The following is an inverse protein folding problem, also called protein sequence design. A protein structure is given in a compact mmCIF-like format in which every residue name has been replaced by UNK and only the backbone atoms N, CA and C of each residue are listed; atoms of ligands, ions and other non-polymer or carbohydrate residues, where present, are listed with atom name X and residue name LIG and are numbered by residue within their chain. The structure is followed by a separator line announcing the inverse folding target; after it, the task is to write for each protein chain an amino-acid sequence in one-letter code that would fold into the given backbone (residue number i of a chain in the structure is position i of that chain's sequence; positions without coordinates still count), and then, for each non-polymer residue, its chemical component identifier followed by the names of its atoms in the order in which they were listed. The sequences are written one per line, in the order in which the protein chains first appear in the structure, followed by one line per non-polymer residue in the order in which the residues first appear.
data_IF_109816765607
#
_entry.id   IF_109816765607
#
_cell.length_a   1.000
_cell.length_b   1.000
_cell.length_c   1.000
_cell.angle_alpha   90.00
_cell.angle_beta   90.00
_cell.angle_gamma   90.00
#
_symmetry.space_group_name_H-M   'P 1'
#
loop_
_entity.id
_entity.type
_entity.pdbx_description
1 polymer ?
#
# COMPACT_ATOMS: atom_id res chain seq x y z
N UNK A 1 35.48 3.56 11.06
CA UNK A 1 34.42 2.55 9.94
C UNK A 1 34.52 1.00 10.61
N UNK A 2 33.41 0.99 11.33
CA UNK A 2 32.56 -0.42 11.76
C UNK A 2 31.30 0.28 11.61
N UNK A 3 30.63 -0.38 9.97
CA UNK A 3 29.26 -1.06 10.35
C UNK A 3 29.43 -2.28 11.13
N UNK A 4 28.63 -2.33 12.03
CA UNK A 4 28.39 -3.89 12.98
C UNK A 4 27.87 -4.55 12.12
N UNK A 5 28.48 -5.81 12.02
CA UNK A 5 28.28 -7.05 11.65
C UNK A 5 26.77 -7.35 11.76
N UNK A 6 26.00 -6.59 13.14
CA UNK A 6 24.60 -6.49 13.07
C UNK A 6 23.72 -5.21 12.24
N UNK A 7 24.18 -4.49 12.30
CA UNK A 7 23.81 -3.80 11.04
C UNK A 7 23.39 -4.17 9.96
N UNK A 8 24.65 -4.75 9.08
CA UNK A 8 24.79 -5.38 7.97
C UNK A 8 23.22 -6.32 8.04
N UNK A 9 23.39 -7.00 9.22
CA UNK A 9 22.05 -7.99 9.11
C UNK A 9 20.64 -7.99 9.18
N UNK A 10 20.72 -6.73 10.28
CA UNK A 10 19.70 -5.69 9.72
C UNK A 10 19.03 -5.85 8.81
N UNK A 11 20.01 -4.89 7.93
CA UNK A 11 19.83 -4.32 6.79
C UNK A 11 19.23 -5.70 5.66
N UNK A 12 20.07 -6.80 5.75
CA UNK A 12 19.60 -7.84 4.60
C UNK A 12 18.53 -8.36 5.19
N UNK A 13 18.16 -9.00 6.46
CA UNK A 13 17.01 -9.25 6.68
C UNK A 13 15.30 -8.64 6.76
N UNK A 14 15.87 -7.43 6.57
CA UNK A 14 14.64 -5.98 6.42
C UNK A 14 14.33 -6.01 5.00
N UNK A 15 15.52 -6.56 4.26
CA UNK A 15 15.55 -6.52 2.45
C UNK A 15 14.93 -7.75 2.28
N UNK A 16 15.10 -8.60 2.88
CA UNK A 16 14.96 -10.02 2.96
C UNK A 16 13.47 -10.42 3.37
N UNK A 17 13.16 -9.80 4.36
CA UNK A 17 11.57 -10.09 4.66
C UNK A 17 10.77 -9.04 4.04
N UNK A 18 11.45 -7.38 3.45
CA UNK A 18 10.60 -6.91 2.67
C UNK A 18 10.37 -7.58 1.35
N UNK A 19 11.14 -7.87 0.61
CA UNK A 19 11.28 -8.50 -0.82
C UNK A 19 10.38 -9.95 -0.25
N UNK A 20 11.08 -10.78 0.35
CA UNK A 20 10.60 -11.97 0.66
C UNK A 20 9.39 -12.05 0.84
N UNK A 21 8.85 -11.33 2.26
CA UNK A 21 7.43 -11.26 1.85
C UNK A 21 6.54 -10.91 1.40
N UNK A 22 6.60 -9.87 0.13
CA UNK A 22 6.24 -9.40 -0.67
C UNK A 22 5.96 -10.37 -1.60
N UNK A 23 6.85 -10.60 -1.74
CA UNK A 23 6.76 -12.33 -3.04
C UNK A 23 5.93 -13.50 -2.57
N UNK A 24 6.02 -13.59 -1.11
CA UNK A 24 5.38 -15.05 -0.51
C UNK A 24 3.87 -14.59 -0.14
N UNK A 25 3.36 -13.18 0.46
CA UNK A 25 2.27 -12.98 0.41
C UNK A 25 1.45 -12.68 -0.78
N UNK A 26 2.02 -12.68 -2.33
CA UNK A 26 1.63 -12.52 -3.69
C UNK A 26 1.59 -14.10 -3.64
N UNK A 27 2.67 -14.94 -3.81
CA UNK A 27 2.39 -16.23 -3.89
C UNK A 27 1.26 -16.93 -3.24
N UNK A 28 1.06 -16.75 -1.78
CA UNK A 28 0.38 -17.40 -0.88
C UNK A 28 -1.56 -16.87 -1.23
N UNK A 29 -1.36 -15.69 -1.88
CA UNK A 29 -2.74 -15.33 -2.16
C UNK A 29 -3.42 -16.33 -3.07
N UNK A 30 -2.13 -16.47 -4.09
CA UNK A 30 -2.90 -17.09 -5.02
C UNK A 30 -3.14 -18.76 -4.45
N UNK A 31 -2.63 -19.44 -3.71
CA UNK A 31 -2.75 -20.56 -3.47
C UNK A 31 -3.67 -21.25 -2.24
N UNK A 32 -3.58 -20.66 -1.44
CA UNK A 32 -4.74 -21.26 -0.39
C UNK A 32 -5.87 -20.14 0.03
N UNK A 33 -6.69 -21.21 0.16
CA UNK A 33 -7.68 -20.86 0.76
C UNK A 33 -8.21 -19.37 2.04
N UNK A 34 -7.66 -18.20 1.36
CA UNK A 34 -7.21 -16.92 2.14
C UNK A 34 -8.54 -15.94 2.39
N UNK A 35 -8.62 -15.47 3.38
CA UNK A 35 -9.76 -14.12 3.10
C UNK A 35 -9.69 -13.05 1.86
N UNK A 36 -8.34 -13.39 0.81
CA UNK A 36 -8.49 -12.79 -0.50
C UNK A 36 -9.23 -13.01 -1.39
N UNK A 37 -9.02 -14.46 -1.40
CA UNK A 37 -10.20 -15.55 -2.00
C UNK A 37 -11.42 -15.44 -1.85
N UNK A 38 -12.00 -15.08 -0.76
CA UNK A 38 -13.45 -14.73 -0.53
C UNK A 38 -13.54 -13.82 -0.70
N UNK A 39 -13.10 -12.58 -0.21
CA UNK A 39 -13.26 -11.25 -0.26
C UNK A 39 -13.30 -11.21 -2.22
N UNK A 40 -12.35 -11.54 -3.18
CA UNK A 40 -12.15 -11.53 -4.46
C UNK A 40 -13.92 -12.74 -5.12
N UNK A 41 -14.46 -12.90 -4.78
CA UNK A 41 -15.63 -13.55 -4.77
C UNK A 41 -16.67 -13.08 -4.52
N UNK A 42 -16.99 -12.25 -3.43
CA UNK A 42 -17.62 -11.41 -3.11
C UNK A 42 -17.21 -9.95 -4.26
N UNK A 43 -16.63 -9.67 -4.56
CA UNK A 43 -16.24 -8.65 -5.73
C UNK A 43 -17.38 -8.85 -6.72
N UNK A 44 -16.58 -10.29 -7.16
CA UNK A 44 -17.82 -10.83 -8.27
C UNK A 44 -19.28 -10.78 -7.98
N UNK A 45 -20.05 -11.40 -7.29
CA UNK A 45 -20.69 -10.81 -6.30
C UNK A 45 -21.46 -9.32 -6.61
N UNK A 46 -20.87 -8.56 -6.12
CA UNK A 46 -21.10 -7.69 -5.93
C UNK A 46 -21.10 -6.73 -7.52
N UNK A 47 -20.15 -7.38 -8.52
CA UNK A 47 -20.20 -6.73 -9.09
C UNK A 47 -21.19 -7.13 -10.45
N UNK A 48 -21.46 -8.25 -10.32
CA UNK A 48 -22.78 -8.91 -10.82
C UNK A 48 -24.81 -8.26 -10.60
N UNK A 49 -24.64 -7.95 -9.28
CA UNK A 49 -25.56 -6.94 -8.53
C UNK A 49 -25.55 -5.81 -9.15
N UNK A 50 -24.72 -5.28 -9.26
CA UNK A 50 -24.40 -3.76 -10.24
C UNK A 50 -25.37 -3.54 -10.99
N UNK A 51 -24.56 -4.25 -12.24
CA UNK A 51 -25.19 -4.88 -13.31
C UNK A 51 -26.50 -4.81 -13.61
N UNK A 52 -27.42 -5.76 -12.12
CA UNK A 52 -28.40 -5.60 -12.74
C UNK A 52 -29.26 -4.54 -12.23
N UNK A 53 -28.89 -3.52 -11.23
CA UNK A 53 -29.40 -2.29 -10.84
C UNK A 53 -29.24 -1.04 -11.57
N UNK A 54 -30.13 -0.40 -11.89
CA UNK A 54 -30.76 0.72 -12.49
C UNK A 54 -29.66 1.93 -12.13
N UNK A 55 -30.23 2.22 -10.56
CA UNK A 55 -29.83 3.19 -9.45
C UNK A 55 -28.98 2.61 -9.11
N UNK A 56 -27.54 3.28 -9.61
CA UNK A 56 -26.46 2.85 -8.60
C UNK A 56 -25.71 3.78 -8.09
N UNK A 57 -26.05 5.21 -7.56
CA UNK A 57 -25.68 6.06 -6.32
C UNK A 57 -24.51 5.16 -5.48
N UNK A 58 -25.78 4.36 -4.81
CA UNK A 58 -24.90 3.82 -3.25
C UNK A 58 -23.70 3.27 -3.76
N UNK A 59 -23.60 2.54 -4.63
CA UNK A 59 -22.13 1.67 -4.93
C UNK A 59 -21.05 2.63 -5.54
N UNK A 60 -21.39 3.64 -6.06
CA UNK A 60 -20.77 4.31 -6.46
C UNK A 60 -20.23 5.29 -5.25
N UNK A 61 -21.35 5.61 -4.43
CA UNK A 61 -20.89 6.65 -2.80
C UNK A 61 -19.60 5.66 -2.01
N UNK A 62 -19.72 4.15 -2.12
CA UNK A 62 -19.44 3.18 -1.30
C UNK A 62 -17.67 3.83 -2.24
N UNK A 63 -17.54 3.55 -3.05
CA UNK A 63 -16.24 3.50 -3.94
C UNK A 63 -15.65 5.01 -4.17
N UNK A 64 -16.70 5.91 -4.19
CA UNK A 64 -15.60 7.33 -3.35
C UNK A 64 -15.17 6.93 -2.02
N UNK A 65 -16.18 6.46 -1.07
CA UNK A 65 -15.88 7.02 0.31
C UNK A 65 -13.67 6.12 0.38
N UNK A 66 -14.16 5.02 -0.28
CA UNK A 66 -12.94 4.41 -0.50
C UNK A 66 -11.63 5.17 -0.89
N UNK A 67 -12.14 6.05 -2.53
CA UNK A 67 -11.21 6.72 -3.11
C UNK A 67 -11.02 7.74 -2.08
N UNK A 68 -11.48 8.26 -1.06
CA UNK A 68 -11.32 9.17 -0.22
C UNK A 68 -10.59 8.83 0.54
N UNK A 69 -10.20 7.36 1.24
CA UNK A 69 -9.69 6.44 2.50
C UNK A 69 -8.33 6.85 1.56
N UNK A 70 -8.28 6.23 -0.06
CA UNK A 70 -7.06 5.91 -0.60
C UNK A 70 -6.22 7.58 -0.58
N UNK A 71 -6.93 8.95 -0.85
CA UNK A 71 -6.44 10.21 -0.83
C UNK A 71 -5.49 10.58 0.50
N UNK A 72 -6.18 10.49 1.52
CA UNK A 72 -5.92 10.64 2.60
C UNK A 72 -4.94 9.97 3.16
N UNK A 73 -4.48 8.62 2.68
CA UNK A 73 -2.83 8.24 3.08
C UNK A 73 -1.92 8.78 2.10
N UNK A 74 -2.33 8.95 1.37
CA UNK A 74 -1.51 9.61 -0.10
C UNK A 74 -0.95 10.94 0.70
N UNK A 75 -1.78 12.00 0.87
CA UNK A 75 -1.32 13.11 1.18
C UNK A 75 -0.26 13.02 2.49
N UNK A 76 -0.76 11.59 3.39
CA UNK A 76 -0.24 11.54 5.15
C UNK A 76 1.27 11.34 4.44
N UNK A 77 0.99 10.43 3.53
CA UNK A 77 2.62 10.07 3.01
C UNK A 77 3.37 11.15 2.49
N UNK A 78 3.35 11.96 1.93
CA UNK A 78 3.63 13.26 1.37
C UNK A 78 4.04 14.22 2.31
N UNK A 79 3.41 14.23 3.17
CA UNK A 79 3.99 14.84 4.94
C UNK A 79 4.79 14.05 5.46
N UNK A 80 4.76 13.07 5.66
CA UNK A 80 5.88 12.20 6.19
C UNK A 80 7.46 12.52 5.72
N UNK A 81 7.09 12.22 4.52
CA UNK A 81 8.32 12.15 3.42
C UNK A 81 8.64 14.01 3.33
N UNK A 82 8.42 14.61 3.49
CA UNK A 82 8.55 16.00 3.79
C UNK A 82 9.31 16.00 4.96
N UNK A 83 8.72 15.67 5.74
CA UNK A 83 9.51 15.45 7.10
C UNK A 83 10.83 14.69 7.33
N UNK A 84 10.71 13.55 6.33
CA UNK A 84 11.96 12.89 6.54
C UNK A 84 13.00 13.41 5.55
N UNK A 85 12.61 14.00 4.58
CA UNK A 85 13.40 14.92 4.11
C UNK A 85 14.36 16.38 4.70
N UNK A 86 13.21 16.56 5.48
CA UNK A 86 13.61 17.83 6.41
C UNK A 86 14.84 17.45 7.24
N UNK A 87 14.67 16.42 8.03
CA UNK A 87 15.56 15.45 9.25
C UNK A 87 16.61 15.25 8.19
N UNK A 88 16.88 14.58 6.90
CA UNK A 88 17.62 14.92 6.18
C UNK A 88 18.43 15.66 5.87
N UNK A 89 18.33 17.11 5.76
CA UNK A 89 18.81 18.03 6.18
C UNK A 89 19.23 18.86 7.19
N UNK A 90 19.01 18.20 8.34
CA UNK A 90 19.24 18.26 9.64
C UNK A 90 19.64 17.37 10.88
N UNK A 91 20.75 16.39 9.51
CA UNK A 91 20.93 15.09 10.14
C UNK A 91 21.71 15.42 11.61
N UNK A 92 22.79 16.44 12.06
CA UNK A 92 23.59 16.35 13.07
C UNK A 92 22.82 16.77 14.31
N UNK A 93 21.21 17.29 14.01
CA UNK A 93 20.51 18.05 15.07
C UNK A 93 19.58 16.67 15.81
N UNK A 94 19.33 15.56 14.58
CA UNK A 94 18.96 14.95 14.52
C UNK A 94 19.61 13.46 15.73
N UNK A 95 21.02 13.23 14.98
CA UNK A 95 22.28 12.62 15.70
C UNK A 95 22.34 13.12 17.40
N UNK A 96 22.28 14.59 17.51
CA UNK A 96 22.45 15.07 19.32
C UNK A 96 21.05 14.61 19.88
N UNK A 97 20.01 14.57 19.09
CA UNK A 97 18.71 13.92 20.03
C UNK A 97 18.93 12.61 20.31
N UNK A 98 19.29 11.78 19.30
CA UNK A 98 19.41 10.24 19.78
C UNK A 98 20.47 10.05 20.67
N UNK A 99 21.71 10.44 20.40
CA UNK A 99 22.63 10.85 21.15
C UNK A 99 22.55 11.19 22.61
N UNK A 100 21.45 11.81 23.19
CA UNK A 100 20.90 12.08 24.40
C UNK A 100 19.94 10.72 24.80
N UNK A 101 19.38 9.92 24.12
CA UNK A 101 18.59 8.72 24.81
C UNK A 101 19.96 7.87 25.16
N UNK A 102 19.49 7.30 26.39
CA UNK A 102 20.26 6.43 27.21
C UNK A 102 19.83 5.27 26.55
N UNK A 103 21.12 4.32 26.57
CA UNK A 103 21.61 2.93 25.70
C UNK A 103 21.14 3.05 24.71
N UNK A 104 21.21 3.96 23.84
CA UNK A 104 21.84 4.16 21.97
C UNK A 104 23.18 4.43 21.89
N UNK A 105 23.54 3.81 20.89
CA UNK A 105 25.51 3.69 20.11
C UNK A 105 25.69 4.89 19.81
N UNK A 106 26.70 5.41 20.12
CA UNK A 106 27.05 6.16 19.64
C UNK A 106 26.64 6.36 18.20
N UNK A 107 26.22 7.63 17.79
CA UNK A 107 25.38 8.16 16.35
C UNK A 107 26.27 8.21 15.26
N UNK A 108 26.81 7.04 14.12
CA UNK A 108 27.49 7.35 13.32
C UNK A 108 26.76 7.98 11.79
N UNK A 109 27.27 8.82 11.88
CA UNK A 109 27.07 9.90 10.67
C UNK A 109 26.58 9.02 9.14
N UNK A 110 26.89 8.67 8.65
CA UNK A 110 27.20 7.76 7.33
C UNK A 110 25.55 6.94 8.07
N UNK A 111 25.47 6.22 9.14
CA UNK A 111 24.65 5.26 9.51
C UNK A 111 23.01 5.50 9.49
N UNK A 112 23.15 6.95 10.07
CA UNK A 112 21.94 8.19 10.39
C UNK A 112 21.22 8.43 9.01
N UNK A 113 22.24 8.61 7.93
CA UNK A 113 21.73 9.08 6.70
C UNK A 113 21.29 7.51 6.03
N UNK A 114 21.76 7.04 5.89
CA UNK A 114 21.28 5.53 5.29
C UNK A 114 20.40 5.11 5.88
N UNK A 115 19.58 5.15 6.81
CA UNK A 115 18.60 4.53 7.89
C UNK A 115 17.50 5.84 7.41
N UNK A 116 17.46 7.10 7.29
CA UNK A 116 16.87 8.19 6.59
C UNK A 116 16.57 7.79 5.11
N UNK A 117 17.59 7.42 4.09
CA UNK A 117 17.25 7.07 3.34
C UNK A 117 16.60 6.02 2.94
N UNK A 118 16.56 5.19 3.53
CA UNK A 118 15.57 3.94 3.61
C UNK A 118 14.43 4.24 3.70
N UNK A 119 14.51 4.99 4.69
CA UNK A 119 12.66 5.20 5.48
C UNK A 119 12.34 6.12 4.29
N UNK A 120 13.06 7.23 3.67
CA UNK A 120 12.57 7.66 2.27
C UNK A 120 12.15 7.28 1.43
N UNK A 121 12.85 6.39 0.75
CA UNK A 121 12.50 5.32 0.09
C UNK A 121 11.49 4.54 -0.33
N UNK A 122 11.04 3.79 1.25
CA UNK A 122 10.03 3.07 1.61
C UNK A 122 8.59 3.95 1.57
N UNK A 123 8.61 5.11 1.71
CA UNK A 123 7.45 6.26 1.93
C UNK A 123 7.74 6.84 0.00
N UNK A 124 8.76 7.02 -0.51
CA UNK A 124 8.24 6.67 -1.99
C UNK A 124 7.64 5.84 -2.81
N UNK A 125 7.98 5.11 -2.39
CA UNK A 125 7.43 3.78 -2.82
C UNK A 125 6.06 3.32 -2.63
N UNK A 126 5.42 3.93 -1.15
CA UNK A 126 4.50 3.96 -0.62
C UNK A 126 3.35 4.96 -1.40
N UNK A 127 3.98 5.80 -1.41
CA UNK A 127 2.82 7.32 -2.38
C UNK A 127 2.26 6.57 -3.92
N UNK A 128 3.83 6.08 -4.75
CA UNK A 128 3.10 5.62 -5.83
C UNK A 128 2.38 4.74 -5.49
N UNK A 129 2.12 3.25 -5.10
CA UNK A 129 1.15 2.28 -5.08
C UNK A 129 -0.18 3.32 -4.26
N UNK A 130 -0.30 3.98 -3.55
CA UNK A 130 -1.47 4.66 -3.10
C UNK A 130 -1.81 5.32 -4.46
N UNK A 131 -1.16 6.21 -5.07
CA UNK A 131 -1.86 7.23 -6.77
C UNK A 131 -2.00 5.82 -7.35
N UNK A 132 -1.47 5.12 -7.62
CA UNK A 132 -1.42 3.68 -8.67
C UNK A 132 -2.98 3.08 -8.14
N UNK A 133 -3.21 2.85 -6.99
CA UNK A 133 -4.20 2.41 -6.32
C UNK A 133 -5.87 3.09 -6.62
N UNK A 134 -5.31 4.57 -6.09
CA UNK A 134 -6.36 5.70 -6.62
C UNK A 134 -6.59 5.51 -7.91
N UNK A 135 -6.17 5.58 -9.33
CA UNK A 135 -5.98 5.44 -10.57
C UNK A 135 -6.91 4.25 -11.00
N UNK A 136 -6.71 3.38 -10.49
CA UNK A 136 -7.16 1.83 -10.92
C UNK A 136 -8.65 1.94 -10.07
N UNK A 137 -9.15 2.59 -9.12
CA UNK A 137 -10.50 2.91 -8.39
C UNK A 137 -11.13 3.86 -9.69
N UNK A 138 -10.37 4.81 -9.81
CA UNK A 138 -10.80 5.69 -11.27
C UNK A 138 -11.37 4.51 -12.48
N UNK A 139 -10.90 3.79 -12.62
CA UNK A 139 -11.01 2.82 -13.63
C UNK A 139 -12.41 1.91 -13.72
N UNK A 140 -12.14 1.70 -12.17
CA UNK A 140 -13.93 0.62 -11.68
C UNK A 140 -15.12 2.22 -11.61
N UNK A 141 -14.64 3.00 -11.01
CA UNK A 141 -16.20 3.80 -11.70
C UNK A 141 -16.26 4.12 -12.71
N UNK A 142 -15.32 4.68 -13.74
CA UNK A 142 -16.00 4.24 -15.11
C UNK A 142 -16.54 3.05 -15.51
N UNK A 143 -16.25 2.00 -15.34
CA UNK A 143 -16.77 1.10 -15.90
C UNK A 143 -18.13 0.64 -15.01
N UNK A 144 -18.46 1.26 -13.96
CA UNK A 144 -19.40 1.18 -13.56
C UNK A 144 -20.82 1.99 -14.51
N UNK A 145 -19.70 3.14 -14.72
CA UNK A 145 -20.50 4.35 -15.12
C UNK A 145 -21.60 3.85 -16.55
N UNK A 146 -20.57 3.23 -17.44
CA UNK A 146 -20.51 2.44 -18.46
C UNK A 146 -21.25 1.22 -18.46
N UNK A 147 -21.31 0.22 -17.28
CA UNK A 147 -21.96 -0.96 -16.88
C UNK A 147 -23.41 -1.22 -17.86
N UNK A 148 -23.69 -2.26 -18.64
CA UNK A 148 -24.57 -2.64 -19.61
C UNK A 148 -25.83 -2.63 -18.49
N UNK A 149 -27.01 -2.77 -18.58
CA UNK A 149 -28.07 -3.30 -18.08
C UNK A 149 -28.42 -4.07 -18.40
N UNK A 150 -28.08 -5.28 -17.59
CA UNK A 150 -29.42 -6.49 -17.77
C UNK A 150 -30.06 -6.43 -16.14
N UNK A 151 -31.01 -6.90 -16.29
CA UNK A 151 -32.22 -7.19 -15.52
C UNK A 151 -32.42 -8.47 -15.13
N UNK A 152 -32.32 -9.20 -16.51
CA UNK A 152 -32.79 -10.75 -16.37
C UNK A 152 -31.13 -11.53 -15.66
N UNK A 153 -29.93 -11.03 -15.93
CA UNK A 153 -28.78 -11.78 -15.63
C UNK A 153 -28.73 -13.01 -16.05
N UNK A 154 -28.85 -12.93 -17.58
CA UNK A 154 -28.85 -14.29 -18.43
C UNK A 154 -28.25 -14.08 -19.49
N UNK A 155 -27.22 -12.58 -19.93
CA UNK A 155 -26.39 -12.00 -20.43
C UNK A 155 -25.34 -12.59 -20.22
N UNK A 156 -23.83 -13.38 -20.91
CA UNK A 156 -22.73 -13.97 -20.61
C UNK A 156 -22.19 -12.79 -20.78
N UNK A 157 -22.46 -11.61 -21.74
CA UNK A 157 -21.52 -10.92 -21.98
C UNK A 157 -21.69 -9.44 -20.42
N UNK A 158 -22.45 -9.58 -20.35
CA UNK A 158 -22.64 -8.82 -19.18
C UNK A 158 -22.16 -9.34 -17.81
N UNK A 159 -22.29 -10.96 -17.62
CA UNK A 159 -21.49 -11.55 -16.47
C UNK A 159 -19.93 -11.48 -16.73
N UNK A 160 -19.62 -11.48 -18.00
CA UNK A 160 -17.88 -11.43 -18.50
C UNK A 160 -17.60 -10.07 -17.90
N UNK A 161 -18.57 -8.63 -18.25
CA UNK A 161 -18.34 -7.73 -17.84
C UNK A 161 -18.12 -7.44 -16.08
N UNK A 162 -19.15 -7.87 -15.40
CA UNK A 162 -18.78 -7.83 -13.86
C UNK A 162 -17.75 -8.39 -13.69
N UNK A 163 -16.83 -9.81 -14.18
CA UNK A 163 -15.96 -10.17 -13.72
C UNK A 163 -14.94 -9.56 -13.96
N UNK A 164 -14.47 -8.70 -14.87
CA UNK A 164 -13.31 -7.72 -15.66
C UNK A 164 -13.55 -6.75 -14.41
N UNK A 165 -14.44 -5.94 -14.01
CA UNK A 165 -14.88 -5.00 -13.14
C UNK A 165 -14.30 -5.44 -11.95
N UNK A 166 -14.75 -6.70 -11.47
CA UNK A 166 -14.10 -7.08 -10.16
C UNK A 166 -12.39 -7.57 -10.33
N UNK A 167 -11.72 -7.60 -11.29
CA UNK A 167 -10.53 -7.55 -11.70
C UNK A 167 -9.32 -7.07 -11.43
N UNK A 168 -10.37 -5.65 -12.00
CA UNK A 168 -9.40 -4.27 -12.19
C UNK A 168 -9.89 -3.63 -10.53
N UNK A 169 -10.96 -4.14 -9.16
CA UNK A 169 -11.38 -3.40 -8.53
C UNK A 169 -10.35 -4.32 -7.45
N UNK A 170 -9.80 -5.90 -7.81
CA UNK A 170 -9.05 -6.60 -7.22
C UNK A 170 -7.76 -6.06 -7.25
N UNK A 171 -7.29 -5.69 -7.99
CA UNK A 171 -5.84 -5.47 -8.57
C UNK A 171 -5.72 -3.96 -7.81
N UNK A 172 -6.62 -2.46 -7.66
CA UNK A 172 -7.10 -1.59 -7.42
C UNK A 172 -6.59 -1.74 -5.55
N UNK A 173 -7.45 -2.99 -5.11
CA UNK A 173 -7.06 -3.16 -3.28
C UNK A 173 -5.74 -4.21 -2.99
N UNK A 174 -4.96 -4.71 -4.27
CA UNK A 174 -3.77 -5.09 -4.39
C UNK A 174 -2.52 -3.86 -3.76
N UNK A 175 -2.74 -3.15 -4.84
CA UNK A 175 -1.93 -1.85 -4.66
C UNK A 175 -2.41 -0.72 -3.41
N UNK A 176 -3.57 -0.96 -3.02
CA UNK A 176 -3.86 -0.14 -1.84
C UNK A 176 -3.27 -1.14 -0.50
N UNK A 177 -3.28 -2.70 -0.92
CA UNK A 177 -2.59 -3.01 0.81
C UNK A 177 -0.81 -2.79 0.75
N UNK A 178 -0.52 -2.91 -0.73
CA UNK A 178 1.22 -2.74 -0.65
C UNK A 178 1.48 -1.57 0.20
N UNK A 179 1.01 -0.26 -0.62
CA UNK A 179 1.15 0.88 -0.04
C UNK A 179 1.13 0.79 2.04
N UNK A 180 -0.23 -0.05 2.19
CA UNK A 180 -0.04 -0.10 3.78
C UNK A 180 1.13 -0.81 4.29
N UNK A 181 1.47 -2.06 3.69
CA UNK A 181 2.72 -3.04 4.20
C UNK A 181 3.85 -2.15 4.06
N UNK A 182 4.03 -0.95 3.75
CA UNK A 182 4.95 -0.44 3.16
C UNK A 182 4.71 0.41 4.56
N UNK A 183 3.87 1.13 5.02
CA UNK A 183 3.60 1.83 6.51
C UNK A 183 4.01 0.92 7.79
N UNK A 184 3.76 -0.34 7.76
CA UNK A 184 3.97 -1.56 9.04
C UNK A 184 5.37 -1.27 8.71
N UNK A 185 6.48 -1.54 7.20
CA UNK A 185 7.82 -2.06 7.80
C UNK A 185 8.64 -0.22 7.95
N UNK A 186 8.17 0.64 7.34
CA UNK A 186 8.49 2.19 8.19
C UNK A 186 8.46 2.18 9.46
N UNK A 187 7.54 1.79 10.22
CA UNK A 187 7.49 1.65 11.52
C UNK A 187 8.29 0.41 12.06
N UNK A 188 8.55 -0.31 11.48
CA UNK A 188 9.90 -1.38 11.95
C UNK A 188 11.32 -0.70 11.50
N UNK A 189 11.44 -0.19 10.49
CA UNK A 189 12.50 0.72 10.24
C UNK A 189 12.72 1.80 11.19
N UNK A 190 11.66 2.34 11.77
CA UNK A 190 11.80 3.18 12.86
C UNK A 190 12.43 2.86 14.35
N UNK A 191 11.90 1.95 14.49
CA UNK A 191 12.25 0.97 15.79
C UNK A 191 13.96 0.68 15.51
N UNK A 192 14.41 0.73 14.67
CA UNK A 192 16.07 0.41 13.97
C UNK A 192 16.68 1.79 14.59
N UNK A 193 15.91 3.04 14.87
CA UNK A 193 16.79 3.93 15.39
C UNK A 193 16.83 4.43 16.50
N UNK A 194 16.46 3.13 17.26
CA UNK A 194 16.58 2.93 18.86
C UNK A 194 17.87 2.24 18.86
#
# INVERSE_FOLDING_TARGET
MVISWLDSLALIVFLVSWVGYTGFARRKAKTSNCIARVMHQQRIHWMSQVIAKEIRVAEAALLANLERNIAFFASTTLLILAGVLTLFSQVEKLETVIGSIPFTSSPNHALVQVKLALLAGIFVLAFFQFTWSMRQYGFVNIMIGAAPLDKTGSDKNALGYARQMAVVQDQAAHSYNYGLRSYYYSMAALCWFM
#
